data_IF_460896350132
#
_entry.id   IF_460896350132
#
_cell.length_a   1.000
_cell.length_b   1.000
_cell.length_c   1.000
_cell.angle_alpha   90.00
_cell.angle_beta   90.00
_cell.angle_gamma   90.00
#
_symmetry.space_group_name_H-M   'P 1'
#
loop_
_entity.id
_entity.type
_entity.pdbx_description
1 polymer ?
#
# COMPACT_ATOMS: atom_id res chain seq x y z
N UNK A 1 22.08 1.30 -2.74
CA UNK A 1 23.08 0.20 -1.95
C UNK A 1 22.53 -0.17 -0.73
N UNK A 2 22.96 -1.11 -0.14
CA UNK A 2 22.69 -1.68 1.04
C UNK A 2 24.06 -2.56 1.50
N UNK A 3 23.86 -2.15 2.80
CA UNK A 3 25.18 -3.25 3.41
C UNK A 3 24.58 -3.71 4.76
N UNK A 4 25.17 -5.19 5.18
CA UNK A 4 24.18 -5.79 6.26
C UNK A 4 25.55 -6.55 7.16
N UNK A 5 25.97 -6.68 8.12
CA UNK A 5 26.52 -7.28 9.31
C UNK A 5 25.95 -7.89 10.18
N UNK A 6 25.89 -9.19 9.95
CA UNK A 6 25.31 -9.81 10.71
C UNK A 6 25.87 -10.27 12.10
N UNK A 7 27.07 -10.22 12.63
CA UNK A 7 27.61 -10.02 14.21
C UNK A 7 28.22 -8.85 14.37
N UNK A 8 27.48 -7.81 14.13
CA UNK A 8 27.52 -6.38 14.61
C UNK A 8 28.38 -6.69 16.67
N UNK A 9 29.19 -5.69 16.92
CA UNK A 9 30.06 -5.71 17.75
C UNK A 9 30.87 -7.58 18.16
N UNK A 10 30.64 -8.39 17.48
CA UNK A 10 31.50 -9.67 17.55
C UNK A 10 31.15 -10.65 18.74
N UNK A 11 30.12 -10.26 19.09
CA UNK A 11 29.53 -11.32 20.41
C UNK A 11 28.40 -11.81 20.72
N UNK A 12 27.58 -11.50 20.05
CA UNK A 12 26.07 -12.01 19.95
C UNK A 12 25.52 -12.02 18.13
N UNK A 13 24.62 -12.94 17.80
CA UNK A 13 23.57 -12.44 16.76
C UNK A 13 22.65 -11.64 16.49
N UNK A 14 23.54 -9.88 16.58
CA UNK A 14 22.96 -9.09 16.27
C UNK A 14 23.44 -8.16 14.74
N UNK A 15 22.10 -8.43 13.61
CA UNK A 15 22.36 -7.88 12.86
C UNK A 15 22.43 -6.58 12.69
N UNK A 16 23.48 -5.35 11.77
CA UNK A 16 22.82 -4.37 11.85
C UNK A 16 22.93 -4.39 9.83
N UNK A 17 21.97 -3.32 9.76
CA UNK A 17 22.16 -3.13 8.36
C UNK A 17 21.68 -1.43 7.70
N UNK A 18 22.24 -1.14 6.80
CA UNK A 18 22.27 -0.33 5.93
C UNK A 18 21.54 -0.14 5.00
N UNK A 19 20.51 1.05 4.40
CA UNK A 19 19.90 1.01 3.25
C UNK A 19 20.33 2.48 2.94
N UNK A 20 20.40 2.72 1.45
CA UNK A 20 20.36 3.83 0.85
C UNK A 20 19.80 4.06 -0.90
N UNK A 21 18.71 4.57 -1.19
CA UNK A 21 18.17 4.12 -2.26
C UNK A 21 17.63 5.31 -3.03
N UNK A 22 17.87 5.33 -3.84
CA UNK A 22 17.34 6.64 -5.09
C UNK A 22 16.14 6.12 -6.37
N UNK A 23 15.29 6.47 -6.45
CA UNK A 23 14.90 6.58 -8.03
C UNK A 23 13.79 7.61 -8.58
N UNK A 24 14.10 7.70 -9.74
CA UNK A 24 13.43 8.98 -10.29
C UNK A 24 12.53 8.47 -11.42
N UNK A 25 11.38 8.39 -11.59
CA UNK A 25 10.43 8.18 -12.56
C UNK A 25 9.68 9.16 -13.28
N UNK A 26 9.96 9.22 -14.59
CA UNK A 26 8.98 10.36 -15.47
C UNK A 26 7.66 9.45 -16.08
N UNK A 27 6.71 10.99 -16.37
CA UNK A 27 5.88 10.17 -16.86
C UNK A 27 5.75 9.13 -18.80
N UNK A 28 4.89 8.36 -18.62
CA UNK A 28 5.10 7.87 -20.30
C UNK A 28 3.96 8.25 -20.76
N UNK A 29 3.91 8.87 -21.75
CA UNK A 29 3.04 8.77 -22.57
C UNK A 29 2.69 7.41 -23.47
N UNK A 30 1.98 7.00 -23.10
CA UNK A 30 1.20 5.53 -23.05
C UNK A 30 0.93 5.27 -25.22
N UNK A 31 0.62 6.83 -25.61
CA UNK A 31 0.01 6.29 -26.55
C UNK A 31 0.74 7.12 -27.87
N UNK A 32 2.06 7.77 -27.80
CA UNK A 32 3.38 8.17 -28.42
C UNK A 32 4.22 7.00 -27.99
N UNK A 33 4.40 6.30 -26.99
CA UNK A 33 5.53 6.12 -26.47
C UNK A 33 6.73 7.17 -26.05
N UNK A 34 6.23 8.02 -25.83
CA UNK A 34 7.34 9.05 -25.85
C UNK A 34 7.12 9.15 -24.12
N UNK A 35 8.40 9.65 -23.36
CA UNK A 35 8.53 9.76 -22.17
C UNK A 35 8.58 12.10 -21.74
N UNK A 36 7.78 11.69 -21.02
CA UNK A 36 7.99 13.18 -20.31
C UNK A 36 8.76 13.46 -19.13
N UNK A 37 9.90 14.29 -19.64
CA UNK A 37 10.91 14.09 -18.40
C UNK A 37 10.69 15.90 -18.16
N UNK A 38 9.51 16.78 -18.11
CA UNK A 38 9.06 17.42 -17.44
C UNK A 38 8.23 17.30 -16.54
N UNK A 39 7.79 16.30 -15.94
CA UNK A 39 7.06 15.31 -15.44
C UNK A 39 7.68 14.09 -14.19
N UNK A 40 8.37 14.43 -13.06
CA UNK A 40 8.77 13.69 -12.24
C UNK A 40 8.50 13.17 -10.97
N UNK A 41 8.68 11.98 -10.07
CA UNK A 41 8.44 11.79 -9.36
C UNK A 41 9.62 11.23 -8.81
N UNK A 42 10.04 11.87 -7.62
CA UNK A 42 11.90 11.14 -7.29
C UNK A 42 11.47 10.84 -6.03
N UNK A 43 11.93 9.55 -5.80
CA UNK A 43 12.22 9.39 -4.08
C UNK A 43 13.24 9.45 -3.61
N UNK A 44 13.94 9.68 -2.60
CA UNK A 44 15.13 9.32 -1.88
C UNK A 44 14.92 8.57 -0.49
N UNK A 45 15.36 7.29 -0.49
CA UNK A 45 15.26 6.65 1.24
C UNK A 45 16.56 6.11 1.41
N UNK A 46 16.84 6.52 2.70
CA UNK A 46 17.51 6.08 3.83
C UNK A 46 16.81 4.79 5.15
N UNK A 47 17.68 4.15 5.42
CA UNK A 47 17.46 3.77 6.66
C UNK A 47 18.52 2.60 7.47
N UNK A 48 18.66 2.64 8.71
CA UNK A 48 19.32 2.13 9.78
C UNK A 48 18.75 1.19 10.52
N UNK A 49 19.29 -0.23 10.21
CA UNK A 49 18.18 -1.08 11.28
C UNK A 49 19.54 -1.97 12.29
N UNK A 50 18.59 -2.82 13.33
CA UNK A 50 19.32 -3.85 13.90
C UNK A 50 18.01 -4.63 13.90
N UNK A 51 18.70 -5.93 13.94
CA UNK A 51 18.12 -6.79 14.62
C UNK A 51 18.65 -8.10 15.20
N UNK A 52 17.56 -8.66 16.44
CA UNK A 52 18.63 -9.18 17.33
C UNK A 52 17.80 -10.58 17.71
N UNK A 53 18.46 -12.09 17.68
CA UNK A 53 17.52 -13.18 18.16
C UNK A 53 17.78 -13.26 19.50
N UNK A 54 16.42 -13.45 19.23
CA UNK A 54 16.44 -13.72 21.04
C UNK A 54 16.29 -14.90 21.51
N UNK A 55 16.32 -15.05 22.76
CA UNK A 55 16.96 -16.91 23.39
C UNK A 55 15.51 -16.95 24.25
N UNK A 56 14.51 -16.10 24.29
CA UNK A 56 13.12 -16.12 25.16
C UNK A 56 12.00 -15.65 24.67
N UNK A 57 11.12 -16.59 24.45
CA UNK A 57 10.70 -18.04 24.77
C UNK A 57 11.67 -19.01 23.68
N UNK A 58 12.03 -18.81 22.54
CA UNK A 58 12.49 -19.88 21.55
C UNK A 58 13.74 -18.96 21.22
N UNK A 59 14.56 -19.84 20.57
CA UNK A 59 15.60 -18.84 19.46
C UNK A 59 15.42 -18.89 18.26
N UNK A 60 14.06 -18.98 17.41
CA UNK A 60 13.46 -18.40 16.75
C UNK A 60 12.60 -16.79 16.48
N UNK A 61 12.83 -16.42 17.44
CA UNK A 61 12.54 -15.46 17.63
C UNK A 61 13.09 -14.00 17.31
N UNK A 62 12.89 -13.27 16.10
CA UNK A 62 14.19 -12.16 16.29
C UNK A 62 13.00 -10.90 16.30
N UNK A 63 14.02 -9.74 17.17
CA UNK A 63 13.56 -8.37 17.51
C UNK A 63 13.95 -7.73 16.49
N UNK A 64 13.43 -7.01 15.65
CA UNK A 64 13.86 -5.96 14.73
C UNK A 64 13.82 -4.30 15.12
N UNK A 65 14.58 -3.86 15.01
CA UNK A 65 14.18 -2.22 15.23
C UNK A 65 14.75 -1.42 13.79
N UNK A 66 14.31 -0.36 13.29
CA UNK A 66 14.49 0.20 12.37
C UNK A 66 14.20 1.65 11.99
N UNK A 67 15.21 2.61 12.32
CA UNK A 67 14.73 4.38 11.08
C UNK A 67 14.53 4.31 10.00
N UNK A 68 13.92 5.05 9.57
CA UNK A 68 13.68 5.14 8.10
C UNK A 68 13.76 6.66 7.66
N UNK A 69 14.06 6.92 6.70
CA UNK A 69 13.99 8.40 6.44
C UNK A 69 13.53 8.14 4.49
N UNK A 70 12.39 8.91 4.62
CA UNK A 70 12.18 9.25 2.84
C UNK A 70 11.66 10.24 2.55
N UNK A 71 11.99 10.99 1.32
CA UNK A 71 12.29 12.18 0.71
C UNK A 71 11.26 12.14 -0.38
N UNK A 72 9.66 12.45 -0.65
CA UNK A 72 8.87 11.95 -2.31
C UNK A 72 9.39 14.00 -2.44
N UNK A 73 9.09 14.04 -3.77
CA UNK A 73 9.20 14.87 -4.33
C UNK A 73 9.00 15.04 -5.79
N UNK A 74 7.86 15.42 -6.18
CA UNK A 74 6.55 15.53 -6.98
C UNK A 74 6.82 16.63 -8.14
N UNK A 75 7.15 16.82 -9.32
CA UNK A 75 7.28 17.49 -10.25
C UNK A 75 5.85 17.61 -11.56
N UNK A 76 5.02 18.18 -11.43
CA UNK A 76 3.85 18.04 -12.45
C UNK A 76 3.61 16.68 -12.50
N UNK A 77 3.84 15.85 -11.62
CA UNK A 77 3.56 14.13 -11.66
C UNK A 77 2.49 13.90 -10.80
N UNK A 78 1.16 13.59 -11.32
CA UNK A 78 0.03 12.68 -10.88
C UNK A 78 -0.05 11.28 -10.69
N UNK A 79 0.27 10.98 -9.38
CA UNK A 79 0.33 9.36 -9.01
C UNK A 79 -0.67 8.43 -8.70
N UNK A 80 -1.95 9.60 -8.48
CA UNK A 80 -3.12 9.08 -7.56
C UNK A 80 -2.93 8.33 -6.48
N UNK A 81 -1.53 8.55 -5.96
CA UNK A 81 -1.61 8.36 -4.63
C UNK A 81 -1.45 9.75 -3.80
N UNK A 82 -0.72 10.67 -4.63
CA UNK A 82 -0.67 11.95 -3.42
C UNK A 82 -2.08 12.57 -4.52
N UNK A 83 -2.31 13.57 -3.40
CA UNK A 83 -3.89 14.22 -3.69
C UNK A 83 -3.65 15.93 -4.52
N UNK A 84 -1.62 16.08 -4.33
CA UNK A 84 -0.78 16.92 -5.59
C UNK A 84 -0.05 16.34 -6.43
N UNK A 85 -0.23 17.09 -7.17
CA UNK A 85 1.12 16.97 -8.51
C UNK A 85 2.28 17.83 -8.43
N UNK A 86 2.72 18.30 -7.57
CA UNK A 86 3.44 19.11 -7.52
C UNK A 86 3.41 19.44 -5.39
N UNK A 87 5.26 19.25 -5.58
CA UNK A 87 5.49 19.57 -3.85
C UNK A 87 6.61 18.23 -3.13
N UNK A 88 6.66 18.74 -2.25
CA UNK A 88 7.41 17.53 -1.28
C UNK A 88 6.82 16.59 0.00
N UNK A 89 7.22 15.84 0.50
CA UNK A 89 6.64 15.28 1.48
C UNK A 89 7.76 14.05 2.29
N UNK A 90 8.22 14.11 3.33
CA UNK A 90 8.93 13.87 4.51
C UNK A 90 7.98 12.57 5.14
N UNK A 91 8.89 11.95 5.07
CA UNK A 91 8.53 10.50 6.21
C UNK A 91 10.19 10.04 6.77
N UNK A 92 9.82 9.93 8.36
CA UNK A 92 10.42 9.89 9.02
C UNK A 92 10.04 9.30 10.12
N UNK A 93 10.41 7.79 9.82
CA UNK A 93 9.52 6.78 10.65
C UNK A 93 10.58 5.57 11.90
N UNK A 94 10.01 5.39 12.91
CA UNK A 94 10.54 4.34 13.64
C UNK A 94 9.87 2.99 13.22
N UNK A 95 10.23 1.78 13.36
CA UNK A 95 9.55 0.49 12.68
C UNK A 95 10.25 -0.41 13.69
N UNK A 96 9.63 -1.11 14.16
CA UNK A 96 9.75 -1.93 15.50
C UNK A 96 9.15 -3.06 14.92
N UNK A 97 9.26 -4.37 14.84
CA UNK A 97 9.40 -6.16 14.53
C UNK A 97 9.39 -6.89 15.41
N UNK A 98 8.48 -7.63 15.94
CA UNK A 98 8.87 -9.10 16.11
C UNK A 98 8.47 -10.18 15.12
N UNK A 99 9.53 -11.05 14.78
CA UNK A 99 9.15 -12.55 13.64
C UNK A 99 9.38 -13.51 14.25
N UNK A 100 8.74 -14.72 13.98
CA UNK A 100 9.21 -16.20 14.28
C UNK A 100 9.08 -16.69 13.55
N UNK A 101 10.13 -17.86 13.20
CA UNK A 101 10.10 -18.73 11.55
C UNK A 101 10.53 -19.91 12.19
N UNK A 102 9.87 -20.93 12.43
CA UNK A 102 10.54 -22.06 12.49
C UNK A 102 9.84 -23.40 11.19
N UNK A 103 9.71 -22.50 9.79
CA UNK A 103 9.23 -23.58 8.79
C UNK A 103 10.09 -24.77 8.80
N UNK A 104 9.98 -25.84 8.31
CA UNK A 104 10.75 -26.77 7.68
C UNK A 104 11.54 -26.23 6.64
N UNK A 105 12.49 -27.08 6.39
CA UNK A 105 13.76 -27.00 5.91
C UNK A 105 13.62 -26.60 4.61
N UNK A 106 12.86 -27.10 4.11
CA UNK A 106 12.22 -26.93 2.74
C UNK A 106 11.50 -25.54 2.30
N UNK A 107 12.26 -24.60 1.99
CA UNK A 107 11.53 -23.19 1.52
C UNK A 107 10.56 -22.86 0.28
N UNK A 108 10.99 -23.56 -0.75
CA UNK A 108 9.43 -24.00 -1.57
C UNK A 108 8.31 -25.01 -1.01
N UNK A 109 8.54 -25.69 -0.67
CA UNK A 109 7.47 -26.53 -0.23
C UNK A 109 7.42 -26.93 1.81
N UNK A 110 7.75 -26.12 2.39
CA UNK A 110 7.12 -26.35 3.97
C UNK A 110 6.39 -26.95 4.72
N UNK A 111 6.36 -28.10 5.12
CA UNK A 111 5.37 -29.13 5.13
C UNK A 111 5.06 -29.47 6.63
N UNK A 112 5.51 -28.57 7.63
CA UNK A 112 5.22 -28.24 8.93
C UNK A 112 6.12 -26.34 9.58
N UNK A 113 5.62 -26.41 10.59
CA UNK A 113 5.99 -24.96 11.75
C UNK A 113 5.37 -23.57 11.03
N UNK A 114 5.65 -22.75 11.40
CA UNK A 114 5.26 -21.60 11.19
C UNK A 114 6.16 -20.78 11.44
N UNK A 115 5.10 -19.50 10.46
CA UNK A 115 5.94 -17.72 10.58
C UNK A 115 5.15 -17.40 11.12
N UNK A 116 5.28 -16.14 11.74
CA UNK A 116 4.48 -15.01 12.24
C UNK A 116 4.99 -13.93 12.52
N UNK A 117 4.85 -12.79 12.45
CA UNK A 117 5.32 -11.26 12.05
C UNK A 117 3.96 -10.46 12.52
N UNK A 118 4.93 -9.79 13.59
CA UNK A 118 3.97 -8.53 14.13
C UNK A 118 5.03 -7.05 13.63
N UNK A 119 4.65 -5.84 13.14
CA UNK A 119 5.27 -4.83 12.68
C UNK A 119 4.40 -3.83 13.66
N UNK A 120 5.09 -2.62 13.84
CA UNK A 120 4.48 -1.20 14.57
C UNK A 120 5.72 0.06 14.01
N UNK A 121 4.68 0.43 12.60
CA UNK A 121 5.87 1.89 12.20
C UNK A 121 4.98 3.22 12.92
N UNK A 122 6.03 3.85 13.60
CA UNK A 122 5.70 5.47 13.88
C UNK A 122 6.20 6.41 13.02
N UNK A 123 5.52 7.15 13.14
CA UNK A 123 6.09 8.46 12.69
C UNK A 123 6.09 9.50 13.98
N UNK A 124 6.78 10.66 14.19
CA UNK A 124 6.31 11.64 15.00
C UNK A 124 5.00 12.36 14.78
N UNK A 125 4.69 12.85 15.97
CA UNK A 125 3.20 13.08 15.79
C UNK A 125 3.72 15.04 16.03
N UNK A 126 4.42 15.48 14.77
CA UNK A 126 4.51 16.94 14.23
C UNK A 126 2.97 17.92 14.49
N UNK A 127 2.04 17.29 14.68
CA UNK A 127 1.09 18.25 14.99
C UNK A 127 1.07 18.93 16.37
N UNK A 128 1.81 17.68 17.24
CA UNK A 128 1.41 18.20 18.91
C UNK A 128 2.69 19.71 18.70
N UNK A 129 3.31 19.62 17.96
CA UNK A 129 4.10 20.57 18.26
C UNK A 129 4.41 21.64 17.49
N UNK A 130 3.95 21.61 15.89
CA UNK A 130 3.90 23.24 14.82
C UNK A 130 3.23 24.12 15.14
N UNK A 131 1.88 23.86 15.64
CA UNK A 131 0.81 24.72 16.07
C UNK A 131 0.33 25.21 14.70
N UNK A 132 0.17 24.73 13.76
CA UNK A 132 -0.73 24.74 12.89
C UNK A 132 -2.12 23.94 12.98
N UNK A 133 -3.13 24.62 12.41
CA UNK A 133 -4.47 24.66 12.90
C UNK A 133 -4.98 23.91 11.05
N UNK A 134 -4.96 22.75 11.58
CA UNK A 134 -5.28 21.54 10.16
C UNK A 134 -6.64 21.52 9.70
N UNK A 135 -7.27 22.16 10.55
CA UNK A 135 -8.84 22.19 10.32
C UNK A 135 -9.25 23.36 9.70
N UNK A 136 -8.90 24.25 9.83
CA UNK A 136 -8.90 26.07 9.12
C UNK A 136 -7.83 26.35 8.11
N UNK A 137 -7.07 25.35 7.89
CA UNK A 137 -6.11 25.41 7.12
C UNK A 137 -6.74 26.56 5.34
N UNK A 138 -7.54 25.67 4.89
CA UNK A 138 -8.56 25.76 3.97
C UNK A 138 -8.90 27.47 3.53
N UNK A 139 -9.20 27.90 4.95
CA UNK A 139 -10.05 29.33 4.82
C UNK A 139 -8.23 30.32 5.19
N UNK A 140 -7.45 29.69 5.08
CA UNK A 140 -6.11 30.62 4.75
C UNK A 140 -6.05 31.33 3.33
N UNK A 141 -5.64 32.57 3.55
CA UNK A 141 -5.56 33.22 1.85
C UNK A 141 -4.54 32.52 1.26
N UNK A 142 -3.18 32.19 1.62
CA UNK A 142 -2.44 31.17 1.05
C UNK A 142 -2.55 30.14 0.61
N UNK A 143 -3.84 29.31 1.01
CA UNK A 143 -4.28 27.77 0.32
C UNK A 143 -5.91 28.07 -0.16
N UNK A 144 -5.69 29.06 -0.61
CA UNK A 144 -7.14 29.97 -1.88
C UNK A 144 -6.76 29.75 -2.94
N UNK A 145 -7.91 28.90 -3.90
CA UNK A 145 -7.87 28.71 -5.48
C UNK A 145 -7.18 29.63 -5.67
N UNK A 146 -7.05 29.74 -6.73
CA UNK A 146 -5.84 30.99 -7.60
C UNK A 146 -6.42 30.63 -8.95
N UNK A 147 -6.70 31.31 -10.19
CA UNK A 147 -6.11 30.91 -11.22
C UNK A 147 -4.74 31.10 -11.84
N UNK A 148 -4.19 29.41 -12.37
CA UNK A 148 -3.33 29.72 -12.58
C UNK A 148 -2.80 29.72 -14.03
N UNK A 149 -4.04 29.86 -14.68
CA UNK A 149 -3.89 30.00 -16.16
C UNK A 149 -3.83 30.81 -16.84
N UNK A 150 -3.88 31.54 -17.90
CA UNK A 150 -3.96 32.40 -18.95
C UNK A 150 -5.92 33.32 -18.26
N UNK A 151 -5.56 34.34 -18.82
CA UNK A 151 -6.70 35.44 -18.47
C UNK A 151 -8.37 34.67 -19.38
N UNK A 152 -9.18 34.85 -18.03
CA UNK A 152 -10.74 34.61 -19.42
C UNK A 152 -11.80 35.52 -18.78
N UNK A 153 -13.18 35.06 -19.21
CA UNK A 153 -13.87 36.33 -18.92
C UNK A 153 -15.04 34.77 -18.15
N UNK A 154 -15.32 34.81 -16.99
CA UNK A 154 -15.82 33.75 -16.26
C UNK A 154 -17.73 33.67 -16.71
N UNK A 155 -18.61 33.03 -16.31
CA UNK A 155 -20.03 32.95 -16.80
C UNK A 155 -20.92 34.21 -16.27
N UNK A 156 -19.88 34.82 -15.53
CA UNK A 156 -20.85 36.66 -15.06
C UNK A 156 -20.26 37.71 -15.59
N UNK A 157 -19.40 37.16 -16.57
CA UNK A 157 -18.95 38.43 -17.70
C UNK A 157 -17.53 39.22 -16.97
N UNK A 158 -17.03 38.76 -15.84
CA UNK A 158 -16.46 38.92 -15.15
C UNK A 158 -14.62 38.28 -15.70
N UNK A 159 -13.95 39.82 -15.85
CA UNK A 159 -12.24 38.97 -15.94
C UNK A 159 -11.63 38.27 -15.33
N UNK A 160 -11.53 37.30 -14.96
CA UNK A 160 -10.34 36.76 -14.67
C UNK A 160 -8.65 36.54 -14.89
N UNK A 161 -8.15 37.01 -14.03
CA UNK A 161 -6.68 37.30 -14.61
C UNK A 161 -5.86 35.82 -13.77
N UNK A 162 -4.81 35.84 -14.15
CA UNK A 162 -3.69 35.13 -13.37
C UNK A 162 -3.55 35.62 -12.26
N UNK A 163 -3.58 34.83 -11.40
CA UNK A 163 -3.25 35.11 -9.65
C UNK A 163 -4.86 35.59 -8.81
N UNK A 164 -5.43 35.72 -9.49
CA UNK A 164 -6.67 36.16 -8.99
C UNK A 164 -7.70 34.68 -8.51
N UNK A 165 -8.55 35.21 -7.13
CA UNK A 165 -9.07 34.22 -6.54
C UNK A 165 -10.27 33.85 -7.25
N UNK A 166 -10.84 32.69 -7.09
CA UNK A 166 -11.66 31.94 -8.01
C UNK A 166 -12.65 31.01 -7.20
N UNK A 167 -13.79 30.88 -7.23
CA UNK A 167 -14.17 29.54 -6.46
C UNK A 167 -15.35 29.30 -7.64
N UNK A 168 -15.82 28.18 -7.31
CA UNK A 168 -16.57 26.67 -8.14
C UNK A 168 -18.60 27.21 -7.76
N UNK A 169 -18.75 27.35 -8.83
CA UNK A 169 -19.99 27.76 -8.81
C UNK A 169 -20.84 27.14 -9.85
N UNK A 170 -21.97 26.44 -9.93
CA UNK A 170 -23.24 25.40 -10.45
C UNK A 170 -23.55 26.12 -11.26
N UNK A 171 -23.89 25.98 -12.67
CA UNK A 171 -24.36 26.93 -13.14
C UNK A 171 -24.46 26.08 -14.72
N UNK A 172 -26.43 26.01 -14.57
CA UNK A 172 -26.38 24.42 -15.74
C UNK A 172 -26.31 23.41 -15.33
N UNK A 173 -25.97 22.94 -14.29
CA UNK A 173 -25.31 21.89 -13.93
C UNK A 173 -23.61 21.53 -14.14
N UNK A 174 -23.29 22.72 -14.49
CA UNK A 174 -21.43 22.57 -14.50
C UNK A 174 -21.12 23.19 -13.64
N UNK A 175 -20.06 22.57 -12.61
CA UNK A 175 -19.26 23.51 -12.11
C UNK A 175 -18.30 24.19 -13.25
N UNK A 176 -18.61 25.51 -12.69
CA UNK A 176 -17.29 26.70 -13.70
C UNK A 176 -16.71 27.58 -12.45
N UNK A 177 -15.56 27.83 -12.89
CA UNK A 177 -14.80 28.77 -11.92
C UNK A 177 -15.19 30.37 -12.21
N UNK A 178 -15.18 30.73 -11.16
CA UNK A 178 -16.19 32.51 -11.20
C UNK A 178 -15.12 33.42 -10.52
N UNK A 179 -15.07 34.18 -10.55
CA UNK A 179 -14.16 35.29 -10.06
C UNK A 179 -14.94 35.62 -8.52
N UNK A 180 -13.66 35.55 -7.61
CA UNK A 180 -14.04 35.54 -6.39
C UNK A 180 -13.27 36.40 -5.17
N UNK A 181 -13.37 36.71 -4.11
CA UNK A 181 -12.26 37.37 -3.16
C UNK A 181 -11.93 36.57 -2.50
N UNK A 182 -11.12 36.79 -1.35
CA UNK A 182 -9.69 36.30 -0.99
C UNK A 182 -10.78 35.53 -0.24
N UNK A 183 -11.61 35.90 0.92
CA UNK A 183 -12.86 35.61 1.37
C UNK A 183 -13.62 34.01 1.35
N UNK A 184 -14.42 34.47 -0.08
CA UNK A 184 -14.81 33.51 -0.77
C UNK A 184 -14.71 32.26 -1.38
N UNK A 185 -13.53 32.66 -1.72
CA UNK A 185 -12.46 31.70 -2.79
C UNK A 185 -12.38 30.27 -2.22
N UNK A 186 -12.52 28.99 -2.99
CA UNK A 186 -12.48 27.90 -2.83
C UNK A 186 -11.25 27.81 -2.17
N UNK A 187 -11.12 26.54 -1.41
CA UNK A 187 -9.74 26.39 -0.69
C UNK A 187 -9.25 25.00 -1.73
N UNK A 188 -7.75 25.56 -1.80
CA UNK A 188 -7.03 25.06 -3.17
C UNK A 188 -6.47 23.78 -2.57
N UNK A 189 -7.63 22.17 -2.58
CA UNK A 189 -6.95 21.33 -2.16
C UNK A 189 -5.49 20.81 -2.38
N UNK A 190 -5.30 20.59 -2.99
CA UNK A 190 -3.34 20.46 -3.73
C UNK A 190 -2.72 21.45 -2.83
N UNK A 191 -2.94 22.41 -2.71
CA UNK A 191 -1.97 23.22 -1.67
C UNK A 191 -2.16 22.58 0.04
N UNK A 192 -3.52 22.91 0.20
CA UNK A 192 -4.17 21.90 1.47
C UNK A 192 -3.14 21.04 1.93
N UNK A 193 -3.35 19.81 1.28
CA UNK A 193 -2.73 18.56 1.28
C UNK A 193 -1.57 18.39 1.22
N UNK A 194 -0.49 19.32 0.62
CA UNK A 194 0.34 18.76 0.36
C UNK A 194 1.16 19.76 2.00
N UNK A 195 0.53 20.24 2.52
CA UNK A 195 1.19 21.41 3.59
C UNK A 195 0.37 20.55 5.16
N UNK A 196 -0.76 19.35 4.21
CA UNK A 196 -1.02 18.33 5.22
C UNK A 196 0.34 17.29 5.35
N UNK A 197 1.16 17.02 4.31
CA UNK A 197 1.66 15.78 4.07
C UNK A 197 2.72 15.91 4.00
N UNK A 198 3.43 17.36 4.15
CA UNK A 198 4.76 18.24 4.37
C UNK A 198 5.51 16.73 5.08
N UNK A 199 5.16 16.68 6.00
CA UNK A 199 5.82 15.92 7.37
C UNK A 199 4.64 14.56 6.96
N UNK A 200 5.00 13.37 7.15
CA UNK A 200 3.85 12.77 7.30
C UNK A 200 3.83 12.07 8.65
N UNK A 201 2.43 12.09 9.24
CA UNK A 201 1.99 11.79 10.67
C UNK A 201 0.99 10.26 10.52
N UNK A 202 1.37 9.65 11.34
CA UNK A 202 0.98 8.05 11.21
C UNK A 202 1.28 7.05 12.34
N UNK A 203 0.38 6.38 12.57
CA UNK A 203 1.07 4.56 12.70
C UNK A 203 0.05 3.70 11.89
N UNK A 204 1.56 3.06 12.04
CA UNK A 204 1.04 1.73 10.54
C UNK A 204 1.02 0.45 12.18
N UNK A 205 0.57 -0.35 11.84
CA UNK A 205 0.74 -1.98 12.47
C UNK A 205 0.30 -3.09 11.31
N UNK A 206 1.41 -4.12 11.36
CA UNK A 206 0.96 -5.32 10.59
C UNK A 206 0.74 -6.56 11.02
N UNK A 207 0.10 -7.49 11.32
CA UNK A 207 0.48 -8.92 11.41
C UNK A 207 0.19 -9.78 10.72
N UNK A 208 0.75 -10.84 10.33
CA UNK A 208 1.20 -11.78 9.67
C UNK A 208 1.43 -13.34 10.50
N UNK A 209 0.56 -14.50 9.49
CA UNK A 209 0.62 -15.47 10.42
C UNK A 209 0.43 -16.81 9.73
N UNK A 210 1.56 -17.71 9.78
CA UNK A 210 1.73 -18.63 8.52
C UNK A 210 2.28 -19.96 9.29
N UNK A 211 0.82 -20.48 9.03
CA UNK A 211 0.92 -22.42 9.67
C UNK A 211 1.13 -23.42 8.17
N UNK A 212 1.75 -24.34 8.84
CA UNK A 212 1.92 -25.75 7.71
C UNK A 212 1.69 -26.91 8.36
N UNK A 213 0.74 -27.70 8.05
CA UNK A 213 0.64 -28.69 9.34
C UNK A 213 0.73 -29.78 7.70
N UNK A 214 1.45 -30.95 7.98
CA UNK A 214 1.69 -32.33 7.41
C UNK A 214 -0.15 -32.81 7.81
N UNK A 215 -1.06 -33.20 6.71
CA UNK A 215 -2.10 -33.66 7.11
C UNK A 215 -2.32 -35.54 6.81
N UNK A 216 -1.95 -35.94 6.01
CA UNK A 216 -1.89 -37.13 5.60
C UNK A 216 -0.89 -37.20 4.38
N UNK A 217 0.16 -38.28 4.44
CA UNK A 217 0.85 -38.51 3.47
C UNK A 217 1.63 -37.58 2.83
N UNK A 218 1.77 -36.81 1.41
CA UNK A 218 2.26 -36.07 1.13
C UNK A 218 1.54 -34.27 1.37
N UNK A 219 -0.05 -34.75 1.63
CA UNK A 219 -0.29 -33.30 1.60
C UNK A 219 -0.37 -32.20 2.94
N UNK A 220 -0.18 -31.00 2.15
CA UNK A 220 0.13 -30.00 3.70
C UNK A 220 -1.13 -29.04 3.96
N UNK A 221 -1.56 -28.66 4.76
CA UNK A 221 -2.34 -27.67 4.54
C UNK A 221 -1.10 -26.50 5.11
N UNK A 222 -2.01 -25.55 4.50
CA UNK A 222 -1.35 -23.97 4.83
C UNK A 222 -2.17 -23.27 5.32
N UNK A 223 -2.11 -22.40 6.25
CA UNK A 223 -3.41 -21.50 7.38
C UNK A 223 -2.46 -20.30 7.30
N UNK A 224 -3.26 -19.35 6.47
CA UNK A 224 -2.76 -17.93 6.63
C UNK A 224 -3.19 -16.60 7.20
N UNK A 225 -2.98 -16.23 7.86
CA UNK A 225 -3.86 -14.84 8.44
C UNK A 225 -3.13 -13.64 8.49
N UNK A 226 -3.97 -12.48 7.81
CA UNK A 226 -2.78 -11.41 7.70
C UNK A 226 -3.85 -10.38 8.52
N UNK A 227 -3.78 -8.99 9.48
CA UNK A 227 -4.33 -8.25 9.62
C UNK A 227 -3.24 -6.85 9.37
N UNK A 228 -3.86 -5.62 8.91
CA UNK A 228 -3.10 -4.44 8.25
C UNK A 228 -3.85 -3.35 9.30
N UNK A 229 -3.57 -2.42 10.05
CA UNK A 229 -3.94 -1.20 9.84
C UNK A 229 -3.54 0.30 10.29
N UNK A 230 -3.84 1.35 9.78
CA UNK A 230 -3.01 2.77 9.11
C UNK A 230 -3.93 4.19 10.18
N UNK A 231 -3.60 4.55 10.71
CA UNK A 231 -4.08 5.52 11.35
C UNK A 231 -3.07 6.74 11.52
N UNK A 232 -4.24 7.58 12.20
CA UNK A 232 -3.49 8.83 12.26
C UNK A 232 -3.36 9.79 13.59
N UNK A 233 -2.49 10.43 14.62
CA UNK A 233 -2.38 11.17 15.25
C UNK A 233 -3.24 12.33 15.74
N UNK A 234 -3.74 13.20 14.24
CA UNK A 234 -4.56 14.37 14.18
C UNK A 234 -5.51 13.84 13.08
N UNK A 235 -6.83 13.77 13.28
CA UNK A 235 -7.90 13.62 12.68
C UNK A 235 -7.90 14.45 11.36
N UNK A 236 -7.39 16.14 12.06
CA UNK A 236 -7.84 17.38 10.96
C UNK A 236 -6.54 16.95 9.96
N UNK A 237 -5.44 16.54 9.89
CA UNK A 237 -4.50 16.37 9.05
C UNK A 237 -5.10 15.34 8.02
N UNK A 238 -6.24 14.33 8.52
CA UNK A 238 -6.53 13.05 7.60
C UNK A 238 -5.29 12.03 7.95
N UNK A 239 -5.72 11.26 6.96
CA UNK A 239 -5.04 9.66 6.78
C UNK A 239 -4.07 9.53 5.72
N UNK A 240 -2.43 9.48 6.01
CA UNK A 240 -1.24 9.62 4.42
C UNK A 240 -2.00 8.78 3.34
N UNK A 241 -1.71 9.22 1.94
CA UNK A 241 -2.14 8.62 1.01
C UNK A 241 -1.36 7.45 0.56
N UNK A 242 -0.59 7.85 1.03
CA UNK A 242 0.48 6.70 0.15
C UNK A 242 1.04 5.29 1.26
N UNK A 243 0.53 5.57 2.30
CA UNK A 243 0.71 4.05 3.11
C UNK A 243 -0.29 3.05 2.91
N UNK A 244 -1.43 3.48 2.43
CA UNK A 244 -3.02 2.70 2.34
C UNK A 244 -2.45 1.38 1.77
N UNK A 245 -3.18 0.84 2.09
CA UNK A 245 -3.40 -1.16 1.65
C UNK A 245 -4.36 -0.90 -0.02
N UNK A 246 -4.16 -1.68 -0.54
CA UNK A 246 -4.90 -1.86 -2.05
C UNK A 246 -5.26 -3.41 -1.99
N UNK A 247 -6.19 -3.79 -1.98
CA UNK A 247 -6.37 -5.36 -1.74
C UNK A 247 -6.87 -5.67 -3.08
N UNK A 248 -7.08 -7.04 -3.22
CA UNK A 248 -7.88 -8.14 -4.67
C UNK A 248 -6.41 -7.81 -5.75
N UNK A 249 -6.91 -9.61 -6.15
CA UNK A 249 -5.72 -9.85 -7.16
C UNK A 249 -5.03 -11.23 -7.00
N UNK A 250 -3.49 -11.41 -7.96
CA UNK A 250 -2.63 -11.80 -7.60
C UNK A 250 -1.76 -11.08 -6.01
N UNK A 251 -1.77 -9.87 -5.98
CA UNK A 251 -1.07 -8.38 -5.05
C UNK A 251 -0.05 -8.59 -5.89
N UNK A 252 0.23 -8.60 -7.03
CA UNK A 252 1.16 -7.54 -8.18
C UNK A 252 0.92 -6.17 -8.43
N UNK A 253 2.00 -5.30 -8.03
CA UNK A 253 1.35 -3.59 -7.95
C UNK A 253 1.13 -3.47 -9.89
N UNK A 254 0.07 -3.06 -10.34
CA UNK A 254 0.28 -2.95 -12.19
C UNK A 254 1.04 -2.02 -12.37
N UNK A 255 2.27 -2.50 -12.61
CA UNK A 255 3.47 -1.38 -13.08
C UNK A 255 3.33 0.25 -12.75
N UNK A 256 2.93 0.43 -11.50
CA UNK A 256 3.02 1.37 -10.62
C UNK A 256 4.09 1.07 -9.32
N UNK A 257 5.31 1.66 -9.63
CA UNK A 257 6.65 1.54 -8.85
C UNK A 257 6.01 2.64 -8.18
N UNK A 258 5.26 3.57 -6.95
CA UNK A 258 4.25 4.00 -6.58
C UNK A 258 5.02 3.96 -5.05
N UNK A 259 5.33 2.82 -4.54
CA UNK A 259 5.33 2.29 -3.24
C UNK A 259 3.75 1.68 -2.42
N UNK A 260 2.59 1.74 -3.02
CA UNK A 260 1.08 1.48 -2.82
C UNK A 260 1.73 -0.08 -2.51
N UNK A 261 1.33 -0.47 -0.86
CA UNK A 261 0.99 -2.12 -0.63
C UNK A 261 -0.33 -2.89 -0.85
N UNK A 262 -0.01 -3.63 -2.03
CA UNK A 262 -0.95 -4.34 -2.50
C UNK A 262 -0.64 -5.88 -1.78
N UNK A 263 -2.47 -5.89 -1.02
CA UNK A 263 -2.61 -7.18 -1.11
C UNK A 263 -3.23 -8.40 -1.64
N UNK A 264 -2.58 -9.46 -2.04
CA UNK A 264 -3.30 -10.42 -3.11
C UNK A 264 -4.88 -10.75 -2.72
N UNK A 265 -5.82 -10.99 -3.17
CA UNK A 265 -6.79 -12.20 -2.80
C UNK A 265 -7.64 -12.45 -3.89
N UNK A 266 -7.45 -13.79 -4.02
CA UNK A 266 -7.68 -14.52 -5.74
C UNK A 266 -8.88 -14.33 -6.01
N UNK A 267 -9.24 -14.63 -6.98
CA UNK A 267 -10.96 -14.50 -7.10
C UNK A 267 -11.52 -13.26 -7.70
N UNK A 268 -11.09 -12.08 -7.44
CA UNK A 268 -11.05 -10.70 -7.57
C UNK A 268 -9.95 -9.78 -8.46
N UNK A 269 -9.99 -9.31 -9.35
CA UNK A 269 -9.48 -8.46 -10.03
C UNK A 269 -8.43 -7.28 -9.66
N UNK A 270 -7.29 -6.97 -9.91
CA UNK A 270 -6.07 -6.40 -9.09
C UNK A 270 -6.91 -5.19 -7.93
N UNK A 271 -7.07 -4.81 -6.90
CA UNK A 271 -7.29 -3.80 -6.48
C UNK A 271 -8.61 -3.64 -5.79
N UNK A 272 -9.17 -4.44 -6.46
CA UNK A 272 -11.00 -4.47 -7.03
C UNK A 272 -11.57 -4.33 -5.58
N UNK A 273 -10.99 -4.81 -4.58
CA UNK A 273 -11.54 -4.90 -3.29
C UNK A 273 -11.30 -3.72 -2.06
N UNK A 274 -10.60 -2.85 -3.10
CA UNK A 274 -10.08 -1.60 -2.15
C UNK A 274 -11.20 -0.49 -2.05
N UNK A 275 -11.11 0.23 -1.33
CA UNK A 275 -12.46 1.43 -0.83
C UNK A 275 -12.53 2.40 -2.08
N UNK A 276 -13.61 2.91 -2.61
CA UNK A 276 -13.34 3.74 -3.04
C UNK A 276 -14.08 5.40 -2.53
N UNK A 277 -13.98 6.69 -2.90
CA UNK A 277 -14.47 7.87 -2.62
C UNK A 277 -15.79 7.76 -3.14
N UNK A 278 -16.27 8.85 -2.94
CA UNK A 278 -17.98 9.21 -3.44
C UNK A 278 -17.62 9.70 -4.89
N UNK A 279 -16.53 9.78 -5.57
CA UNK A 279 -16.31 10.09 -7.46
C UNK A 279 -15.65 8.63 -8.01
N UNK A 280 -15.10 7.74 -6.96
CA UNK A 280 -15.04 6.46 -7.36
C UNK A 280 -13.77 6.26 -7.90
N UNK A 281 -12.96 6.95 -7.11
CA UNK A 281 -11.14 6.98 -6.70
C UNK A 281 -10.83 5.89 -5.76
N UNK A 282 -10.48 5.29 -6.19
CA UNK A 282 -9.87 4.52 -5.33
C UNK A 282 -8.46 5.13 -4.27
N UNK A 283 -8.84 5.16 -3.06
CA UNK A 283 -7.68 6.08 -2.25
C UNK A 283 -7.03 5.11 -1.07
N UNK A 284 -7.20 3.92 -1.35
CA UNK A 284 -6.44 2.71 -0.42
C UNK A 284 -7.50 2.68 0.83
N UNK A 285 -7.30 1.54 1.49
CA UNK A 285 -7.59 0.96 2.68
C UNK A 285 -6.71 1.32 4.24
N UNK A 286 -7.39 1.91 5.02
CA UNK A 286 -6.80 1.89 5.83
C UNK A 286 -6.24 0.79 7.14
N UNK A 287 -7.70 -0.44 7.01
CA UNK A 287 -7.59 -1.42 7.07
C UNK A 287 -8.16 -2.57 6.65
N UNK A 288 -6.97 -3.48 6.56
CA UNK A 288 -7.53 -4.86 5.97
C UNK A 288 -7.43 -6.13 6.85
N UNK A 289 -7.68 -6.96 6.47
CA UNK A 289 -7.99 -8.48 7.38
C UNK A 289 -7.87 -9.30 5.60
N UNK A 290 -7.14 -10.89 5.76
CA UNK A 290 -7.13 -11.97 4.83
C UNK A 290 -6.82 -12.64 5.95
N UNK A 291 -7.64 -13.93 5.17
CA UNK A 291 -7.66 -15.28 5.66
C UNK A 291 -7.51 -16.05 4.29
N UNK A 292 -6.66 -17.31 4.53
CA UNK A 292 -6.77 -18.28 3.43
C UNK A 292 -6.32 -19.58 4.05
N UNK A 293 -6.56 -20.39 3.75
CA UNK A 293 -6.68 -22.31 3.72
C UNK A 293 -6.37 -22.44 2.25
N UNK A 294 -4.92 -23.61 2.23
CA UNK A 294 -4.23 -23.95 0.86
C UNK A 294 -4.12 -25.71 1.48
N UNK A 295 -4.74 -26.30 0.53
CA UNK A 295 -4.70 -27.69 0.60
C UNK A 295 -3.54 -28.04 -0.48
N UNK A 296 -2.26 -28.55 -0.01
CA UNK A 296 -0.84 -28.48 -1.01
C UNK A 296 -0.47 -29.91 -1.63
N UNK A 297 -0.32 -30.41 -2.87
CA UNK A 297 0.39 -31.73 -2.77
C UNK A 297 1.36 -31.80 -3.98
N UNK A 298 2.00 -32.22 -3.41
CA UNK A 298 3.43 -32.26 -3.98
C UNK A 298 3.73 -33.01 -5.05
N UNK A 299 3.65 -32.88 -6.74
CA UNK A 299 3.76 -33.69 -7.95
C UNK A 299 5.32 -33.84 -7.84
N UNK A 300 6.04 -33.09 -7.70
CA UNK A 300 7.98 -33.54 -7.96
C UNK A 300 8.72 -32.44 -6.86
N UNK A 301 9.63 -32.57 -6.15
CA UNK A 301 10.43 -31.88 -4.93
C UNK A 301 11.90 -32.31 -5.47
N UNK A 302 12.39 -32.24 -6.95
CA UNK A 302 13.49 -32.72 -6.80
C UNK A 302 14.39 -31.24 -7.18
N UNK A 303 15.69 -31.30 -7.30
CA UNK A 303 16.84 -30.25 -6.93
C UNK A 303 16.54 -28.95 -8.37
N UNK A 304 16.32 -29.95 -9.52
CA UNK A 304 16.04 -28.93 -10.93
C UNK A 304 14.40 -28.49 -10.83
N UNK A 305 14.08 -29.05 -10.34
CA UNK A 305 12.74 -28.22 -10.62
C UNK A 305 11.55 -28.88 -9.25
N UNK A 306 10.76 -27.95 -8.99
CA UNK A 306 9.65 -28.20 -7.47
C UNK A 306 8.35 -27.95 -8.15
N UNK A 307 7.26 -28.80 -8.18
CA UNK A 307 6.08 -29.06 -8.80
C UNK A 307 5.38 -29.36 -7.83
N UNK A 308 4.10 -28.59 -7.52
CA UNK A 308 2.91 -28.63 -6.58
C UNK A 308 1.81 -28.31 -7.11
N UNK A 309 0.40 -29.32 -6.78
CA UNK A 309 -0.68 -28.19 -7.48
C UNK A 309 -1.08 -27.91 -5.86
N UNK A 310 -2.42 -27.36 -5.76
CA UNK A 310 -2.84 -26.22 -4.50
C UNK A 310 -4.60 -26.49 -5.02
N UNK A 311 -4.77 -26.50 -4.40
CA UNK A 311 -6.81 -26.15 -4.19
C UNK A 311 -6.68 -24.94 -2.54
N UNK A 312 -7.24 -23.89 -2.88
CA UNK A 312 -7.37 -22.64 -2.05
C UNK A 312 -9.00 -22.39 -1.73
N UNK A 313 -9.38 -22.06 -0.14
CA UNK A 313 -10.02 -20.78 0.39
C UNK A 313 -10.20 -19.99 0.75
N UNK A 314 -10.29 -18.72 0.32
CA UNK A 314 -9.39 -17.10 0.99
C UNK A 314 -10.64 -16.85 1.24
N UNK A 315 -10.77 -16.00 2.40
CA UNK A 315 -11.80 -14.24 2.74
C UNK A 315 -10.89 -13.56 3.15
N UNK A 316 -11.02 -12.27 2.76
CA UNK A 316 -10.54 -10.63 3.27
C UNK A 316 -11.47 -9.46 2.97
N UNK A 317 -10.81 -8.78 3.19
CA UNK A 317 -11.97 -7.68 3.36
C UNK A 317 -11.12 -6.28 3.67
N UNK A 318 -11.49 -5.13 3.16
CA UNK A 318 -10.65 -3.76 3.16
C UNK A 318 -12.01 -2.71 3.64
N UNK A 319 -10.98 -2.03 4.42
CA UNK A 319 -12.13 -0.23 5.10
C UNK A 319 -11.84 0.69 4.96
N UNK A 320 -11.62 1.54 4.74
CA UNK A 320 -11.74 2.90 4.73
C UNK A 320 -11.24 3.63 6.19
N UNK A 321 -11.82 2.87 6.99
CA UNK A 321 -12.06 3.40 8.79
C UNK A 321 -12.02 1.96 9.33
N UNK A 322 -11.26 2.54 10.69
CA UNK A 322 -11.27 1.27 11.99
C UNK A 322 -12.33 1.31 12.30
N UNK A 323 -13.71 2.45 12.12
CA UNK A 323 -14.78 2.75 12.72
C UNK A 323 -15.94 1.58 12.31
N UNK A 324 -15.79 1.47 10.34
CA UNK A 324 -16.63 0.69 9.99
C UNK A 324 -15.92 -1.15 9.85
N UNK A 325 -14.82 -1.42 10.34
CA UNK A 325 -14.14 -2.76 10.42
C UNK A 325 -14.97 -3.70 11.40
N UNK A 326 -15.29 -4.87 10.32
CA UNK A 326 -15.74 -5.67 10.93
C UNK A 326 -15.02 -7.03 10.44
N UNK A 327 -14.78 -7.98 10.87
CA UNK A 327 -13.50 -8.93 10.91
C UNK A 327 -14.22 -10.13 10.35
N UNK A 328 -15.54 -10.13 9.97
CA UNK A 328 -16.72 -11.32 9.58
C UNK A 328 -16.97 -11.07 8.27
N UNK A 329 -16.93 -9.59 7.68
CA UNK A 329 -17.50 -9.31 6.55
C UNK A 329 -16.35 -9.22 5.98
N UNK A 330 -16.45 -10.87 4.86
CA UNK A 330 -15.64 -11.33 3.92
C UNK A 330 -15.84 -11.11 3.01
N UNK A 331 -15.31 -10.85 1.43
CA UNK A 331 -15.09 -10.80 0.15
C UNK A 331 -14.16 -12.69 -0.25
N UNK A 332 -15.12 -13.06 -0.45
CA UNK A 332 -14.84 -15.14 -0.28
C UNK A 332 -14.53 -15.48 -1.78
N UNK A 333 -13.57 -16.05 -1.62
CA UNK A 333 -13.33 -16.84 -3.12
C UNK A 333 -12.87 -18.18 -2.32
N UNK A 334 -12.73 -19.07 -3.57
CA UNK A 334 -11.93 -20.52 -3.85
C UNK A 334 -11.77 -20.77 -5.05
N UNK A 335 -10.53 -21.44 -4.99
CA UNK A 335 -10.09 -22.20 -6.35
C UNK A 335 -8.89 -22.89 -6.32
N UNK A 336 -8.21 -23.19 -7.50
CA UNK A 336 -6.89 -23.85 -7.73
C UNK A 336 -5.80 -23.80 -8.36
N UNK A 337 -4.70 -24.27 -8.10
CA UNK A 337 -3.50 -23.46 -8.99
C UNK A 337 -2.11 -24.26 -8.90
N UNK A 338 -1.34 -24.12 -9.64
CA UNK A 338 0.01 -24.88 -9.77
C UNK A 338 1.04 -24.10 -9.44
N UNK A 339 2.31 -24.51 -9.37
CA UNK A 339 3.32 -24.02 -8.31
C UNK A 339 4.22 -24.66 -9.35
N UNK A 340 5.20 -24.13 -9.77
CA UNK A 340 6.59 -24.62 -10.10
C UNK A 340 7.56 -23.68 -10.66
N UNK A 341 8.34 -23.92 -9.48
CA UNK A 341 9.83 -23.65 -9.09
C UNK A 341 11.39 -24.03 -9.78
N UNK A 342 11.92 -23.49 -10.40
CA UNK A 342 12.88 -23.71 -11.08
C UNK A 342 14.28 -22.60 -10.63
N UNK A 343 14.97 -23.30 -10.66
CA UNK A 343 16.54 -22.27 -10.07
C UNK A 343 17.00 -21.36 -10.71
N UNK A 344 16.66 -21.34 -12.17
CA UNK A 344 16.74 -20.33 -13.44
C UNK A 344 15.87 -19.15 -13.31
N UNK A 345 14.53 -19.49 -12.74
CA UNK A 345 13.77 -18.29 -12.91
C UNK A 345 12.87 -18.16 -11.96
N UNK A 346 12.72 -19.10 -10.62
CA UNK A 346 12.32 -18.86 -9.31
C UNK A 346 11.13 -19.59 -9.54
N UNK A 347 9.84 -19.02 -8.52
CA UNK A 347 8.59 -19.61 -8.22
C UNK A 347 8.06 -18.60 -9.49
N UNK A 348 7.24 -19.72 -10.53
CA UNK A 348 6.02 -19.48 -11.27
C UNK A 348 4.63 -19.87 -10.52
N UNK A 349 3.30 -19.29 -10.98
CA UNK A 349 2.14 -19.76 -10.86
C UNK A 349 1.57 -19.61 -11.19
N UNK A 350 0.23 -20.14 -11.51
CA UNK A 350 -0.96 -19.84 -12.03
C UNK A 350 -2.09 -20.19 -11.29
N UNK A 351 -3.22 -19.28 -10.78
CA UNK A 351 -4.31 -19.88 -9.88
C UNK A 351 -5.80 -19.56 -10.93
N UNK A 352 -6.53 -20.11 -10.35
CA UNK A 352 -7.86 -19.79 -11.33
C UNK A 352 -8.74 -19.60 -9.48
N UNK A 353 -9.33 -18.97 -9.88
CA UNK A 353 -10.27 -18.44 -8.53
C UNK A 353 -11.48 -17.92 -8.56
N UNK A 354 -12.76 -18.72 -7.92
CA UNK A 354 -13.95 -17.89 -8.43
C UNK A 354 -14.33 -17.08 -6.97
N UNK A 355 -14.69 -15.97 -7.45
CA UNK A 355 -15.17 -14.74 -6.23
C UNK A 355 -16.40 -15.53 -5.70
N UNK A 356 -17.00 -15.46 -4.88
CA UNK A 356 -18.83 -15.86 -4.81
C UNK A 356 -19.00 -14.31 -3.95
N UNK A 357 -18.28 -13.42 -3.69
CA UNK A 357 -19.20 -12.17 -3.21
C UNK A 357 -18.72 -10.90 -4.45
N UNK A 358 -19.94 -10.05 -4.57
CA UNK A 358 -19.86 -8.75 -5.85
C UNK A 358 -18.85 -8.25 -5.21
N UNK A 359 -18.06 -7.52 -6.44
CA UNK A 359 -17.33 -5.99 -5.77
C UNK A 359 -17.75 -4.82 -5.11
N UNK A 360 -17.19 -4.15 -4.29
CA UNK A 360 -18.08 -3.64 -3.67
C UNK A 360 -17.86 -1.89 -4.43
N UNK A 361 -18.78 -2.23 -5.27
CA UNK A 361 -18.91 -0.99 -6.14
C UNK A 361 -20.47 -1.08 -6.10
N UNK A 362 -20.81 0.21 -5.67
CA UNK A 362 -22.47 0.40 -6.47
C UNK A 362 -23.57 0.02 -7.55
N UNK A 363 -24.17 -0.49 -6.46
CA UNK A 363 -24.83 -1.39 -7.96
C UNK A 363 -24.74 -2.91 -8.30
N UNK A 364 -23.48 -3.14 -7.91
CA UNK A 364 -23.34 -4.67 -8.30
C UNK A 364 -23.43 -5.62 -7.16
N UNK A 365 -24.60 -6.64 -7.65
CA UNK A 365 -25.13 -7.69 -7.01
C UNK A 365 -24.76 -9.11 -6.89
N UNK A 366 -24.14 -9.34 -8.28
CA UNK A 366 -23.34 -10.57 -9.02
C UNK A 366 -21.93 -10.88 -8.61
N UNK A 367 -21.59 -11.96 -8.20
CA UNK A 367 -20.74 -12.69 -7.95
C UNK A 367 -19.96 -12.35 -9.10
N UNK A 368 -18.70 -11.84 -8.76
CA UNK A 368 -17.29 -11.69 -9.52
C UNK A 368 -17.13 -12.83 -10.39
N UNK A 369 -16.95 -13.62 -10.13
CA UNK A 369 -16.91 -15.34 -10.82
C UNK A 369 -15.46 -15.52 -10.94
N UNK A 370 -15.15 -15.79 -12.49
CA UNK A 370 -13.68 -16.57 -13.02
C UNK A 370 -12.50 -15.31 -12.71
N UNK A 371 -11.63 -15.68 -12.27
CA UNK A 371 -10.31 -14.94 -12.18
C UNK A 371 -9.31 -16.04 -12.78
N UNK A 372 -8.14 -15.72 -13.10
CA UNK A 372 -7.13 -16.27 -13.39
C UNK A 372 -5.34 -15.11 -13.31
N UNK A 373 -5.18 -15.68 -12.03
CA UNK A 373 -3.96 -15.01 -11.27
C UNK A 373 -2.43 -15.67 -11.63
N UNK A 374 -1.60 -14.68 -12.37
CA UNK A 374 -0.30 -15.25 -12.56
C UNK A 374 0.51 -14.94 -11.21
N UNK A 375 1.35 -15.54 -10.54
CA UNK A 375 2.42 -15.21 -10.20
C UNK A 375 4.24 -15.31 -10.13
N UNK A 376 5.10 -14.22 -10.11
CA UNK A 376 6.17 -14.30 -10.54
C UNK A 376 6.75 -14.19 -9.22
N UNK A 377 8.07 -15.05 -9.03
CA UNK A 377 9.21 -14.46 -8.33
C UNK A 377 9.10 -15.70 -6.98
N UNK A 378 9.50 -14.92 -6.01
CA UNK A 378 9.87 -15.52 -5.05
C UNK A 378 8.58 -15.26 -3.91
N UNK A 379 7.66 -16.15 -3.45
CA UNK A 379 6.97 -16.34 -2.29
C UNK A 379 7.58 -17.55 -1.32
N UNK A 380 8.86 -16.42 -0.30
CA UNK A 380 9.23 -17.16 0.43
C UNK A 380 8.52 -16.68 1.61
#
# INVERSE_FOLDING_TARGET
>A
MSFSEPWFGGKKPVQFSTSFSYSKQFLNNYSTGSVDKSKSFNILSASIGLAKRLTVPDDSFILSNAISFQYYDLNNYNTGLFTFGNGSSRNFAYTIGLSRNNKGVNPIFPTYGSEFSVSAKFTPPYSLFNKVDYANLGNEEAYKLTNTGQGYFDANDNWVGTGQFVQTEVINGFNVLVLSDAANADADQAKVDQKKFDWLEYYKIKFKADWFTKIYGKLVLRSLGEFGCLGTYNQDRGLVPFERFFVGGDGLANFALDGREVIGLRGYPNQSLTPTDSKGAQNGATVYNKFSLELRYPLTLKSSASIYALTFIEGGAAYDSFKNYNPFVLQRSAGFGLRVFMPAFGLLGIDFGYGFDALPIQGLTKPNGWETHFIIGQQF
#
